data_IF_429866984937
#
_entry.id   IF_429866984937
#
_cell.length_a   1.000
_cell.length_b   1.000
_cell.length_c   1.000
_cell.angle_alpha   90.00
_cell.angle_beta   90.00
_cell.angle_gamma   90.00
#
_symmetry.space_group_name_H-M   'P 1'
#
loop_
_entity.id
_entity.type
_entity.pdbx_description
1 polymer ?
#
# COMPACT_ATOMS: atom_id res chain seq x y z
N UNK A 1 -23.49 -9.70 5.79
CA UNK A 1 -23.29 -8.14 5.64
C UNK A 1 -22.07 -8.07 6.41
N UNK A 2 -21.37 -7.32 5.85
CA UNK A 2 -20.09 -6.69 6.43
C UNK A 2 -20.15 -5.38 5.83
N UNK A 3 -18.97 -4.45 6.64
CA UNK A 3 -18.71 -3.03 6.67
C UNK A 3 -16.92 -2.84 5.85
N UNK A 4 -17.39 -1.97 4.73
CA UNK A 4 -15.78 -1.56 4.41
C UNK A 4 -15.01 -1.33 4.81
N UNK A 5 -13.82 -1.30 4.95
CA UNK A 5 -12.63 -0.77 5.87
C UNK A 5 -12.06 0.95 5.18
N UNK A 6 -12.79 1.07 3.86
CA UNK A 6 -11.85 1.86 3.40
C UNK A 6 -13.63 2.36 3.09
N UNK A 7 -15.13 2.59 2.59
CA UNK A 7 -15.99 4.04 2.59
C UNK A 7 -17.00 3.62 3.32
N UNK A 8 -16.82 2.88 4.48
CA UNK A 8 -17.70 2.64 5.30
C UNK A 8 -18.76 2.22 5.14
N UNK A 9 -19.37 1.73 4.08
CA UNK A 9 -20.72 1.04 3.05
C UNK A 9 -20.74 0.02 3.81
N UNK A 10 -21.87 -0.86 3.81
CA UNK A 10 -22.47 -2.30 3.98
C UNK A 10 -22.38 -2.80 2.55
N UNK A 11 -21.95 -3.92 2.62
CA UNK A 11 -22.01 -5.29 1.37
C UNK A 11 -21.94 -6.21 1.46
N UNK A 12 -21.95 -7.48 1.01
CA UNK A 12 -22.02 -8.57 0.40
C UNK A 12 -21.17 -9.21 0.20
N UNK A 13 -20.15 -8.70 -0.85
CA UNK A 13 -18.90 -9.39 -1.47
C UNK A 13 -18.18 -10.14 -0.26
N UNK A 14 -17.51 -11.14 -0.87
CA UNK A 14 -16.25 -11.69 0.21
C UNK A 14 -15.01 -11.99 -0.28
N UNK A 15 -14.46 -10.70 -1.30
CA UNK A 15 -13.41 -11.12 -2.13
C UNK A 15 -11.92 -11.25 -1.41
N UNK A 16 -11.25 -11.85 -1.28
CA UNK A 16 -9.95 -11.84 -0.84
C UNK A 16 -8.81 -10.66 -1.16
N UNK A 17 -8.67 -9.51 -0.74
CA UNK A 17 -7.79 -8.85 -0.97
C UNK A 17 -6.37 -8.85 -0.43
N UNK A 18 -5.03 -8.73 -1.62
CA UNK A 18 -3.87 -8.74 -1.16
C UNK A 18 -3.79 -7.39 -1.30
N UNK A 19 -3.07 -7.11 0.44
CA UNK A 19 -2.38 -6.10 0.83
C UNK A 19 -1.13 -5.64 -0.52
N UNK A 20 -0.48 -6.17 -0.62
CA UNK A 20 0.32 -5.95 -1.63
C UNK A 20 -0.20 -6.53 -3.05
N UNK A 21 0.52 -6.46 -4.18
CA UNK A 21 -0.43 -7.18 -5.30
C UNK A 21 0.08 -8.26 -5.40
N UNK A 22 -0.54 -9.43 -5.85
CA UNK A 22 -0.11 -10.25 -6.32
C UNK A 22 1.14 -10.76 -7.15
N UNK A 23 1.14 -10.10 -8.34
CA UNK A 23 2.23 -9.77 -9.17
C UNK A 23 3.37 -8.94 -8.34
N UNK A 24 3.77 -8.80 -7.17
CA UNK A 24 5.18 -8.33 -6.54
C UNK A 24 5.33 -9.59 -6.02
N UNK A 25 4.84 -10.58 -5.79
CA UNK A 25 4.98 -11.84 -5.52
C UNK A 25 4.37 -12.24 -3.77
N UNK A 26 3.20 -11.42 -3.42
CA UNK A 26 2.77 -11.17 -1.99
C UNK A 26 1.82 -12.34 -2.45
N UNK A 27 1.51 -13.48 -1.60
CA UNK A 27 0.81 -14.34 -1.96
C UNK A 27 0.14 -14.70 -0.37
N UNK A 28 0.64 -14.22 0.68
CA UNK A 28 0.51 -14.61 1.91
C UNK A 28 -0.01 -13.53 3.21
N UNK A 29 0.34 -12.36 2.54
CA UNK A 29 -0.12 -11.20 3.34
C UNK A 29 -1.60 -10.24 2.74
N UNK A 30 -2.70 -10.99 3.45
CA UNK A 30 -4.08 -10.53 2.37
C UNK A 30 -4.51 -9.74 3.92
N UNK A 31 -5.81 -9.40 3.21
CA UNK A 31 -6.88 -9.25 4.43
C UNK A 31 -7.72 -10.56 4.52
N UNK A 32 -8.93 -10.21 5.93
CA UNK A 32 -9.71 -10.84 5.55
C UNK A 32 -10.90 -10.98 4.60
N UNK A 33 -11.58 -12.10 3.95
CA UNK A 33 -12.82 -12.10 3.23
C UNK A 33 -13.51 -10.83 3.36
N UNK A 34 -13.86 -10.12 2.55
CA UNK A 34 -14.83 -9.22 2.46
C UNK A 34 -14.85 -8.20 3.25
N UNK A 35 -13.45 -7.60 3.27
CA UNK A 35 -12.94 -6.46 4.46
C UNK A 35 -13.25 -5.42 2.92
N UNK A 36 -12.88 -5.29 1.92
CA UNK A 36 -13.24 -4.10 1.20
C UNK A 36 -14.42 -4.89 -0.17
N UNK A 37 -15.44 -3.60 -0.28
CA UNK A 37 -16.60 -3.77 -1.11
C UNK A 37 -15.51 -3.39 -2.26
N UNK A 38 -16.84 -4.11 -3.34
CA UNK A 38 -15.74 -4.06 -4.78
C UNK A 38 -15.77 -3.01 -5.50
N UNK A 39 -16.43 -1.66 -4.91
CA UNK A 39 -16.76 -0.13 -5.16
C UNK A 39 -15.30 -0.23 -4.86
N UNK A 40 -14.57 -0.39 -3.58
CA UNK A 40 -13.35 0.58 -3.80
C UNK A 40 -12.32 -0.30 -4.42
N UNK A 41 -12.33 -1.39 -4.34
CA UNK A 41 -11.57 -2.61 -4.83
C UNK A 41 -11.26 -2.14 -5.94
N UNK A 42 -12.38 -1.62 -7.01
CA UNK A 42 -12.31 -1.83 -8.80
C UNK A 42 -11.66 0.11 -9.16
N UNK A 43 -11.59 0.79 -7.85
CA UNK A 43 -10.93 1.92 -7.75
C UNK A 43 -9.61 1.79 -7.77
N UNK A 44 -8.97 0.42 -6.79
CA UNK A 44 -7.88 0.41 -6.25
C UNK A 44 -6.69 0.01 -7.84
N UNK A 45 -7.50 -1.25 -8.23
CA UNK A 45 -7.04 -1.65 -9.68
C UNK A 45 -7.08 -0.68 -10.40
N UNK A 46 -7.16 0.61 -10.78
CA UNK A 46 -7.20 1.32 -12.06
C UNK A 46 -6.06 2.24 -12.21
N UNK A 47 -5.12 2.56 -10.49
CA UNK A 47 -3.95 2.64 -10.47
C UNK A 47 -3.08 1.90 -10.07
N UNK A 48 -3.49 0.87 -9.70
CA UNK A 48 -2.69 -0.33 -9.61
C UNK A 48 -1.81 -0.83 -10.54
N UNK A 49 -2.69 -0.97 -11.70
CA UNK A 49 -2.63 -1.60 -13.01
C UNK A 49 -1.27 -0.27 -13.55
N UNK A 50 -1.75 0.90 -13.66
CA UNK A 50 -0.58 1.74 -14.33
C UNK A 50 0.46 1.88 -13.27
N UNK A 51 0.35 1.43 -11.86
CA UNK A 51 2.06 1.37 -11.41
C UNK A 51 2.63 0.50 -11.47
N UNK A 52 1.75 -0.83 -11.44
CA UNK A 52 2.81 -1.97 -11.93
C UNK A 52 2.92 -2.47 -13.41
N UNK A 53 2.56 -1.60 -14.57
CA UNK A 53 2.88 -1.34 -15.75
C UNK A 53 4.03 -0.07 -16.24
N UNK A 54 4.37 0.27 -14.73
CA UNK A 54 5.34 1.04 -15.64
C UNK A 54 7.07 0.75 -15.50
N UNK A 55 7.74 1.32 -16.23
CA UNK A 55 8.90 0.87 -16.68
C UNK A 55 9.71 0.42 -15.13
N UNK A 56 9.36 0.96 -14.39
CA UNK A 56 10.60 0.68 -13.15
C UNK A 56 10.04 -0.93 -12.05
N UNK A 57 8.89 -0.86 -12.20
CA UNK A 57 8.39 -2.10 -11.39
C UNK A 57 8.42 -3.14 -12.49
N UNK A 58 7.80 -2.70 -13.54
CA UNK A 58 8.56 -3.56 -14.80
C UNK A 58 9.61 -4.63 -14.83
N UNK A 59 10.80 -3.92 -15.00
CA UNK A 59 12.33 -3.80 -14.89
C UNK A 59 12.11 -4.45 -13.23
N UNK A 60 11.99 -4.31 -12.28
CA UNK A 60 12.20 -4.57 -11.13
C UNK A 60 11.37 -6.54 -10.93
N UNK A 61 10.41 -6.55 -11.57
CA UNK A 61 9.83 -8.14 -11.10
C UNK A 61 10.44 -8.88 -12.02
N UNK A 62 11.15 -8.02 -13.32
CA UNK A 62 12.21 -9.00 -14.43
C UNK A 62 13.17 -9.15 -13.97
N UNK A 63 13.60 -8.36 -13.34
CA UNK A 63 15.15 -8.52 -12.55
C UNK A 63 14.76 -9.57 -11.27
N UNK A 64 13.78 -9.88 -10.43
CA UNK A 64 13.78 -10.34 -9.51
C UNK A 64 12.90 -12.06 -10.29
N UNK A 65 12.88 -11.91 -11.51
CA UNK A 65 12.35 -13.19 -11.87
C UNK A 65 10.90 -13.61 -11.53
N UNK A 66 10.02 -12.59 -11.58
CA UNK A 66 8.78 -12.48 -10.95
C UNK A 66 7.87 -12.62 -12.50
N UNK A 67 8.35 -12.29 -13.29
CA UNK A 67 7.45 -11.95 -14.97
C UNK A 67 8.78 -12.43 -15.77
N UNK A 68 8.15 -13.11 -16.77
CA UNK A 68 9.24 -13.74 -18.16
C UNK A 68 9.13 -12.17 -18.74
N UNK A 69 10.11 -12.30 -19.80
CA UNK A 69 10.94 -11.06 -20.91
C UNK A 69 9.21 -11.23 -21.52
N UNK A 70 8.46 -10.34 -22.10
CA UNK A 70 7.03 -10.18 -22.80
C UNK A 70 7.42 -8.93 -23.93
N UNK A 71 7.69 -8.98 -25.15
CA UNK A 71 7.55 -7.75 -26.32
C UNK A 71 6.71 -6.95 -26.23
N UNK A 72 5.10 -7.45 -25.61
CA UNK A 72 4.24 -6.09 -25.86
C UNK A 72 4.46 -5.74 -23.86
N UNK A 73 5.11 -5.70 -23.43
CA UNK A 73 5.26 -4.67 -22.54
C UNK A 73 5.63 -3.33 -22.49
N UNK A 74 3.86 -2.18 -22.79
CA UNK A 74 4.27 -1.46 -22.59
C UNK A 74 4.80 -0.44 -21.42
N UNK A 75 5.71 0.10 -21.80
CA UNK A 75 6.48 0.78 -20.47
C UNK A 75 6.59 2.37 -20.44
N UNK A 76 5.02 2.19 -19.66
CA UNK A 76 4.91 3.21 -18.85
C UNK A 76 5.47 4.27 -18.21
N UNK A 77 5.37 5.61 -17.50
CA UNK A 77 6.15 6.18 -17.40
C UNK A 77 5.67 6.28 -15.54
N UNK A 78 6.16 6.50 -14.44
CA UNK A 78 5.65 6.12 -13.05
C UNK A 78 5.37 7.34 -12.95
N UNK A 79 3.29 7.76 -13.02
CA UNK A 79 3.03 8.98 -12.26
C UNK A 79 2.97 9.03 -10.75
N UNK A 80 3.26 10.26 -9.93
CA UNK A 80 2.61 10.12 -8.86
C UNK A 80 1.34 10.53 -8.16
N UNK A 81 0.72 10.53 -9.49
CA UNK A 81 -0.91 10.56 -9.14
C UNK A 81 -1.53 9.34 -8.93
N UNK A 82 -0.24 7.83 -9.25
CA UNK A 82 -0.74 6.53 -8.87
C UNK A 82 -0.31 5.89 -8.12
N UNK A 83 0.89 6.72 -8.57
CA UNK A 83 1.67 5.74 -6.81
C UNK A 83 1.20 6.55 -5.44
N UNK A 84 1.49 7.69 -5.70
CA UNK A 84 0.92 7.86 -3.91
C UNK A 84 -0.75 7.45 -3.49
N UNK A 85 -1.67 6.81 -4.53
CA UNK A 85 -2.95 6.42 -4.08
C UNK A 85 -2.84 4.57 -3.73
N UNK A 86 -1.51 4.14 -4.44
CA UNK A 86 -1.14 3.03 -4.37
C UNK A 86 -0.45 2.19 -3.01
N UNK A 87 0.58 3.09 -2.92
CA UNK A 87 1.67 3.18 -1.65
C UNK A 87 0.34 3.67 -0.17
N UNK A 88 -0.58 4.42 -0.19
CA UNK A 88 -1.40 4.54 0.88
C UNK A 88 -2.57 3.43 0.90
N UNK A 89 -2.76 2.89 -0.02
CA UNK A 89 -3.80 1.75 0.28
C UNK A 89 -2.92 0.25 0.86
N UNK A 90 -1.79 0.15 0.28
CA UNK A 90 -0.77 -0.55 0.87
C UNK A 90 -0.96 -0.30 2.48
N UNK A 91 0.06 1.26 3.01
CA UNK A 91 0.13 1.10 4.20
C UNK A 91 -0.84 0.84 5.19
N UNK A 92 -2.17 2.00 4.79
CA UNK A 92 -3.61 1.81 5.52
C UNK A 92 -3.42 0.17 5.72
N UNK A 93 -3.71 -1.12 4.40
CA UNK A 93 -4.08 -2.18 4.93
C UNK A 93 -3.23 -2.92 5.77
N UNK A 94 -1.82 -2.43 5.45
CA UNK A 94 -1.15 -2.80 6.01
C UNK A 94 -0.97 -2.78 7.68
N UNK A 95 -1.57 -1.56 8.11
CA UNK A 95 -1.30 -1.21 9.38
C UNK A 95 -2.82 -1.76 9.84
N UNK A 96 -3.74 -1.74 9.30
CA UNK A 96 -5.14 -2.06 9.69
C UNK A 96 -5.22 -3.76 10.04
N UNK A 97 -4.63 -4.86 9.08
CA UNK A 97 -3.61 -6.04 9.53
C UNK A 97 -3.01 -6.12 10.59
N UNK A 98 -2.13 -5.63 10.79
CA UNK A 98 -0.71 -6.14 11.97
C UNK A 98 -0.63 -4.81 13.13
N UNK A 99 -1.30 -3.83 13.19
CA UNK A 99 -0.85 -2.27 14.02
C UNK A 99 -2.26 -1.73 14.25
N UNK A 100 -2.67 -2.71 15.46
CA UNK A 100 -4.16 -2.27 15.86
C UNK A 100 -3.89 -1.15 16.67
N UNK A 101 -2.92 -0.99 17.66
CA UNK A 101 -2.77 0.51 18.03
C UNK A 101 -2.14 1.57 17.58
N UNK A 102 -1.53 1.35 16.48
CA UNK A 102 -1.72 2.50 15.47
C UNK A 102 -3.02 3.05 14.90
N UNK A 103 -3.75 2.34 14.67
CA UNK A 103 -4.87 2.35 14.00
C UNK A 103 -6.02 2.94 14.86
N UNK A 104 -5.42 2.80 16.42
CA UNK A 104 -6.66 3.32 17.19
C UNK A 104 -5.86 4.74 17.67
N UNK A 105 -4.86 5.17 17.05
CA UNK A 105 -4.08 6.11 17.39
C UNK A 105 -4.48 7.24 16.69
N UNK A 106 -4.59 6.93 15.57
CA UNK A 106 -4.56 8.45 14.76
C UNK A 106 -5.88 8.44 14.23
N UNK A 107 -6.93 9.48 13.35
CA UNK A 107 -6.99 9.89 12.58
C UNK A 107 -6.85 9.48 10.95
N UNK A 108 -7.68 8.74 10.54
CA UNK A 108 -7.55 8.13 9.18
C UNK A 108 -8.29 8.87 8.23
N UNK A 109 -9.15 9.44 8.35
CA UNK A 109 -10.04 10.27 7.60
C UNK A 109 -9.37 10.84 6.49
N UNK A 110 -8.08 11.56 6.78
CA UNK A 110 -7.33 12.21 5.54
C UNK A 110 -6.91 11.04 4.33
N UNK A 111 -6.69 9.62 4.69
CA UNK A 111 -6.01 8.63 4.23
C UNK A 111 -7.35 8.22 3.49
N UNK A 112 -8.84 7.94 4.16
CA UNK A 112 -9.75 7.39 4.09
C UNK A 112 -10.52 8.15 2.58
N UNK A 113 -10.41 9.41 3.16
CA UNK A 113 -11.10 10.66 2.07
C UNK A 113 -10.44 10.55 0.78
N UNK A 114 -8.89 10.17 1.08
CA UNK A 114 -7.99 10.18 -0.35
C UNK A 114 -8.39 8.96 -0.92
N UNK A 115 -8.48 7.62 -0.62
CA UNK A 115 -8.71 6.52 -1.23
C UNK A 115 -10.47 6.45 -1.69
N UNK A 116 -10.62 6.68 -1.04
CA UNK A 116 -12.55 6.93 -1.36
C UNK A 116 -12.59 8.22 -2.90
N UNK A 117 -12.29 9.13 -2.84
CA UNK A 117 -11.90 10.47 -3.64
C UNK A 117 -10.95 10.35 -4.72
N UNK A 118 -9.90 9.67 -4.79
CA UNK A 118 -8.73 9.43 -5.69
C UNK A 118 -8.57 10.79 -5.80
N UNK A 119 -8.42 11.47 -5.16
CA UNK A 119 -7.94 13.20 -5.19
C UNK A 119 -6.60 12.82 -3.89
N UNK A 120 -5.50 13.77 -4.12
CA UNK A 120 -4.95 13.91 -3.15
C UNK A 120 -4.88 15.31 -2.10
N UNK A 121 -4.75 13.98 -0.99
CA UNK A 121 -5.17 15.27 0.47
C UNK A 121 -3.94 16.15 0.98
N UNK A 122 -3.75 17.09 0.55
CA UNK A 122 -2.99 18.33 0.86
C UNK A 122 -2.03 18.15 2.26
N UNK A 123 -2.90 17.64 3.42
CA UNK A 123 -2.48 17.13 4.69
C UNK A 123 -1.87 16.13 4.57
N UNK A 124 -1.15 15.50 3.65
CA UNK A 124 -0.70 13.80 3.68
C UNK A 124 0.47 14.60 2.63
N UNK A 125 0.71 15.75 2.61
CA UNK A 125 2.22 16.69 2.36
C UNK A 125 3.17 16.57 3.14
N UNK A 126 4.32 16.73 2.59
CA UNK A 126 5.47 16.58 3.89
C UNK A 126 6.67 17.46 2.98
N UNK A 127 6.02 18.57 3.81
CA UNK A 127 7.12 20.02 3.63
C UNK A 127 8.62 19.65 4.42
N UNK A 128 8.28 19.47 5.86
CA UNK A 128 9.46 19.64 6.68
C UNK A 128 10.05 18.25 7.40
N UNK A 129 11.59 18.29 7.62
CA UNK A 129 11.94 17.29 8.17
C UNK A 129 12.10 17.20 9.40
N UNK A 130 11.43 16.39 10.16
CA UNK A 130 11.08 16.35 11.68
C UNK A 130 11.97 15.14 11.71
N UNK A 131 12.66 14.88 12.90
CA UNK A 131 13.13 13.93 13.50
C UNK A 131 12.47 12.82 14.17
N UNK A 132 12.55 11.44 13.53
CA UNK A 132 12.26 10.03 13.49
C UNK A 132 12.38 9.60 15.05
N UNK A 133 10.95 9.39 15.77
CA UNK A 133 11.25 9.16 16.77
C UNK A 133 11.09 8.13 16.69
N UNK A 134 10.60 6.94 16.21
CA UNK A 134 10.65 5.27 16.22
C UNK A 134 10.51 5.18 14.29
N UNK A 135 10.98 3.30 13.98
CA UNK A 135 10.84 2.74 12.87
C UNK A 135 10.31 1.46 13.10
N UNK A 136 9.60 0.74 12.96
CA UNK A 136 8.86 -0.63 13.02
C UNK A 136 8.45 -1.14 11.73
N UNK A 137 8.93 -2.73 11.76
CA UNK A 137 8.23 -3.57 10.39
C UNK A 137 6.81 -3.46 10.78
N UNK A 138 5.83 -3.21 10.09
CA UNK A 138 4.34 -3.50 9.91
C UNK A 138 3.56 -5.23 9.78
N UNK A 139 4.32 -5.89 8.97
CA UNK A 139 4.26 -7.09 8.79
C UNK A 139 4.23 -7.97 10.34
N UNK A 140 3.56 -8.81 10.85
CA UNK A 140 4.03 -9.69 12.27
C UNK A 140 5.54 -10.50 11.18
N UNK A 141 5.85 -11.35 11.92
CA UNK A 141 7.23 -11.70 11.44
C UNK A 141 7.38 -12.79 10.96
N UNK A 142 6.17 -14.21 10.70
CA UNK A 142 6.03 -15.05 9.75
C UNK A 142 5.63 -13.97 8.32
N UNK A 143 4.91 -13.21 8.32
CA UNK A 143 4.36 -12.33 6.77
C UNK A 143 5.88 -11.18 6.38
N UNK A 144 6.39 -10.92 7.49
CA UNK A 144 7.49 -10.12 7.40
C UNK A 144 9.22 -10.99 6.50
N UNK A 145 9.13 -12.22 7.56
CA UNK A 145 10.16 -13.39 6.59
C UNK A 145 9.67 -14.11 5.05
N UNK A 146 8.34 -13.97 5.04
CA UNK A 146 7.58 -14.29 3.35
C UNK A 146 7.78 -13.38 2.21
N UNK A 147 7.29 -12.17 2.86
CA UNK A 147 7.75 -10.86 1.97
C UNK A 147 9.13 -10.41 1.84
N UNK A 148 10.33 -10.48 2.63
CA UNK A 148 11.87 -10.67 2.68
C UNK A 148 12.23 -11.19 1.21
N UNK A 149 11.68 -12.67 1.57
CA UNK A 149 12.26 -13.77 0.18
C UNK A 149 11.42 -13.10 -1.11
N UNK A 150 10.66 -12.82 -0.99
CA UNK A 150 10.47 -11.74 -2.67
C UNK A 150 10.54 -9.96 -2.57
N UNK A 151 11.81 -10.14 -1.76
CA UNK A 151 12.45 -8.78 -1.58
C UNK A 151 11.29 -7.53 -1.12
N UNK A 152 10.71 -7.80 -0.47
CA UNK A 152 9.63 -6.93 -0.50
C UNK A 152 9.54 -6.52 1.30
N UNK A 153 9.82 -5.07 1.79
CA UNK A 153 9.53 -4.61 3.38
C UNK A 153 8.73 -3.53 3.57
N UNK A 154 7.72 -3.53 4.42
CA UNK A 154 7.08 -2.48 4.62
C UNK A 154 7.47 -1.80 6.07
N UNK A 155 7.56 -0.96 6.81
CA UNK A 155 7.78 -0.16 7.75
C UNK A 155 7.09 1.18 7.93
N UNK A 156 6.74 1.46 9.11
CA UNK A 156 6.16 2.72 9.44
C UNK A 156 7.12 3.59 10.45
N UNK A 157 7.27 4.74 10.27
CA UNK A 157 7.94 5.74 11.51
C UNK A 157 7.45 7.01 11.75
N UNK A 158 7.23 6.81 13.16
CA UNK A 158 6.69 7.97 13.68
C UNK A 158 7.42 9.19 13.58
N UNK A 159 7.20 10.22 14.00
CA UNK A 159 8.20 11.83 14.12
C UNK A 159 7.67 11.80 15.76
N UNK A 160 8.49 13.06 15.82
CA UNK A 160 8.60 13.60 17.64
C UNK A 160 6.76 14.56 17.32
N UNK A 161 6.38 14.58 15.85
CA UNK A 161 5.24 15.86 15.78
C UNK A 161 4.32 15.04 15.57
N UNK A 162 4.33 13.56 15.96
CA UNK A 162 3.01 12.17 15.63
C UNK A 162 2.78 12.18 14.11
N UNK A 163 3.36 12.49 13.29
CA UNK A 163 3.42 12.26 11.79
C UNK A 163 3.58 10.85 11.72
N UNK A 164 2.79 9.89 10.73
CA UNK A 164 2.97 8.89 10.34
C UNK A 164 3.29 8.51 9.12
N UNK A 165 4.61 8.08 8.96
CA UNK A 165 4.89 7.81 6.93
C UNK A 165 4.85 6.01 7.26
N UNK A 166 4.70 5.69 6.04
CA UNK A 166 4.75 4.81 5.66
C UNK A 166 6.18 4.35 4.45
N UNK A 167 7.02 3.38 4.47
CA UNK A 167 7.97 3.36 4.06
C UNK A 167 7.88 1.54 3.24
N UNK A 168 7.81 1.72 1.89
CA UNK A 168 7.34 0.47 1.03
C UNK A 168 9.31 0.25 0.38
N UNK A 169 9.58 -0.64 0.06
CA UNK A 169 10.54 -1.44 -0.48
C UNK A 169 10.23 -2.78 -1.27
N UNK A 170 10.29 -2.85 -2.74
CA UNK A 170 10.41 -3.65 -3.28
C UNK A 170 11.77 -3.66 -3.95
N UNK A 171 12.65 -4.55 -3.30
CA UNK A 171 13.97 -4.88 -3.89
C UNK A 171 14.74 -3.30 -4.30
N UNK A 172 15.09 -2.87 -5.58
CA UNK A 172 15.86 -1.58 -5.15
C UNK A 172 15.13 -0.33 -5.30
N UNK A 173 13.75 -0.40 -5.24
CA UNK A 173 12.54 0.34 -5.70
C UNK A 173 12.21 0.98 -3.78
N UNK A 174 12.23 2.00 -3.76
CA UNK A 174 11.97 2.57 -2.68
C UNK A 174 11.13 3.46 -1.96
N UNK A 175 9.95 3.89 -1.71
CA UNK A 175 9.16 4.73 -1.69
C UNK A 175 8.78 5.12 0.12
N UNK A 176 8.55 6.73 0.33
CA UNK A 176 8.21 6.95 1.71
C UNK A 176 7.13 7.87 1.14
N UNK A 177 5.42 7.82 1.81
CA UNK A 177 4.53 8.44 1.67
C UNK A 177 4.02 9.03 3.25
N UNK A 178 3.58 9.93 3.52
CA UNK A 178 3.07 10.69 5.05
C UNK A 178 1.30 9.66 4.50
N UNK A 179 1.19 8.83 5.97
CA UNK A 179 -0.56 8.57 6.49
C UNK A 179 -1.27 9.82 7.00
N UNK A 180 -0.44 9.48 8.41
CA UNK A 180 -0.58 10.99 9.39
C UNK A 180 0.09 12.21 9.02
#
# INVERSE_FOLDING_TARGET
MKVCIICNQTHYEETIEHIIPRTLGNIHYILPRGLVCRKCNNRFARYENRVLSSSIFVQERLRLGLVQPNHSIQKLDLEEKNLYPFLTKMGFESIYKSKKALLSKYDWQPVLSMLVQGKRNPVLDDKNDTPIRTIKSIPGWIHNFRLGRNHLQLHYAETKDNRLFFHFQFGVIKAKIRLI
#
